data_IF_287602673620
#
_entry.id   IF_287602673620
#
_cell.length_a   1.000
_cell.length_b   1.000
_cell.length_c   1.000
_cell.angle_alpha   90.00
_cell.angle_beta   90.00
_cell.angle_gamma   90.00
#
_symmetry.space_group_name_H-M   'P 1'
#
loop_
_entity.id
_entity.type
_entity.pdbx_description
1 polymer ?
#
# COMPACT_ATOMS: atom_id res chain seq x y z
N UNK A 1 3.11 5.63 1.64
CA UNK A 1 4.67 5.20 1.14
C UNK A 1 5.13 3.65 1.14
N UNK A 2 5.56 3.30 0.34
CA UNK A 2 6.03 1.69 0.72
C UNK A 2 7.38 1.41 1.36
N UNK A 3 7.56 0.54 2.16
CA UNK A 3 8.73 0.55 3.30
C UNK A 3 9.23 -0.75 3.26
N UNK A 4 9.53 -1.26 2.24
CA UNK A 4 9.81 -2.54 2.08
C UNK A 4 11.18 -2.44 2.50
N UNK A 5 11.98 -3.69 2.50
CA UNK A 5 13.53 -3.58 2.74
C UNK A 5 14.53 -2.97 1.75
N UNK A 6 15.36 -2.00 2.59
CA UNK A 6 16.10 -1.13 2.07
C UNK A 6 15.65 0.14 1.15
N UNK A 7 14.09 0.26 1.61
CA UNK A 7 13.45 1.85 1.28
C UNK A 7 14.00 2.81 2.42
N UNK A 8 13.96 4.15 1.34
CA UNK A 8 14.19 5.33 2.17
C UNK A 8 13.02 5.45 3.40
N UNK A 9 12.32 5.25 3.15
CA UNK A 9 11.18 5.52 3.84
C UNK A 9 11.24 4.66 5.50
N UNK A 10 11.96 4.28 5.61
CA UNK A 10 12.17 3.16 7.07
C UNK A 10 13.05 3.87 7.74
N UNK A 11 13.30 5.51 7.39
CA UNK A 11 13.75 6.42 8.32
C UNK A 11 12.74 7.25 9.13
N UNK A 12 11.86 7.13 8.53
CA UNK A 12 10.73 7.59 9.47
C UNK A 12 10.10 6.91 10.21
N UNK A 13 10.11 5.63 9.94
CA UNK A 13 9.83 4.64 10.47
C UNK A 13 10.52 4.53 11.94
N UNK A 14 11.81 4.48 11.59
CA UNK A 14 12.82 4.34 12.59
C UNK A 14 13.01 5.50 13.62
N UNK A 15 12.64 6.75 13.48
CA UNK A 15 12.44 7.62 14.19
C UNK A 15 11.77 7.18 15.39
N UNK A 16 10.29 7.31 14.49
CA UNK A 16 8.93 6.95 15.63
C UNK A 16 9.49 5.81 16.32
N UNK A 17 10.18 4.94 16.05
CA UNK A 17 10.53 3.69 16.59
C UNK A 17 11.34 4.34 17.58
N UNK A 18 12.39 4.99 17.74
CA UNK A 18 12.83 5.23 18.88
C UNK A 18 12.36 6.13 19.59
N UNK A 19 11.63 7.06 19.25
CA UNK A 19 10.32 7.81 19.88
C UNK A 19 9.61 7.32 20.99
N UNK A 20 9.12 5.68 20.68
CA UNK A 20 8.34 5.40 21.04
C UNK A 20 9.04 4.04 21.86
N UNK A 21 10.76 4.40 21.98
CA UNK A 21 11.24 3.16 23.12
C UNK A 21 11.66 2.12 22.23
N UNK A 22 11.05 1.70 21.57
CA UNK A 22 11.25 0.44 20.76
C UNK A 22 13.02 0.80 19.82
N UNK A 23 14.06 -1.09 19.72
CA UNK A 23 14.90 -1.25 19.34
C UNK A 23 14.91 -0.93 17.85
N UNK A 24 13.66 -1.31 17.33
CA UNK A 24 13.63 -1.17 15.43
C UNK A 24 12.05 -0.85 15.50
N UNK A 25 12.17 -0.43 14.31
CA UNK A 25 10.73 -0.80 13.81
C UNK A 25 10.24 -1.82 13.53
N UNK A 26 8.81 -1.99 13.96
CA UNK A 26 7.49 -3.15 13.37
C UNK A 26 6.70 -2.17 11.99
N UNK A 27 6.37 -3.26 11.51
CA UNK A 27 4.64 -3.01 10.31
C UNK A 27 4.31 -4.16 10.27
N UNK A 28 2.91 -3.71 10.62
CA UNK A 28 2.60 -1.83 9.92
C UNK A 28 3.05 -0.79 10.98
N UNK A 29 3.00 0.07 10.61
CA UNK A 29 3.04 1.36 11.38
C UNK A 29 2.11 2.62 10.71
N UNK A 30 1.42 3.15 11.47
CA UNK A 30 0.25 3.91 11.28
C UNK A 30 0.74 5.28 11.83
N UNK A 31 0.67 6.85 10.59
CA UNK A 31 0.55 7.74 11.03
C UNK A 31 -0.62 8.06 10.57
N UNK A 32 -1.30 8.82 11.91
CA UNK A 32 -2.98 9.51 11.80
C UNK A 32 -2.72 10.98 12.38
N UNK A 33 -2.42 11.86 11.46
CA UNK A 33 -2.10 13.51 12.13
C UNK A 33 -3.73 13.80 12.21
N UNK A 34 -4.73 13.63 12.00
CA UNK A 34 -6.23 13.94 12.30
C UNK A 34 -6.53 13.76 14.02
N UNK A 35 -5.91 12.33 14.41
CA UNK A 35 -6.07 11.99 15.34
C UNK A 35 -4.64 12.38 16.30
N UNK A 36 -3.77 12.92 15.31
CA UNK A 36 -2.76 12.94 16.35
C UNK A 36 -1.39 11.94 16.95
N UNK A 37 -2.09 10.59 16.48
CA UNK A 37 -1.58 9.53 16.95
C UNK A 37 0.16 8.90 15.83
N UNK A 38 0.52 7.77 16.29
CA UNK A 38 1.44 7.46 15.72
C UNK A 38 1.76 6.43 16.22
N UNK A 39 1.41 4.32 15.57
CA UNK A 39 1.21 3.38 16.45
C UNK A 39 1.59 2.53 15.38
N UNK A 40 2.12 1.42 16.23
CA UNK A 40 3.02 0.36 15.49
C UNK A 40 1.95 -1.03 16.29
N UNK A 41 2.22 -2.17 15.54
CA UNK A 41 1.61 -3.40 16.03
C UNK A 41 -0.02 -3.49 14.82
N UNK A 42 0.15 -4.23 14.12
CA UNK A 42 -1.13 -4.49 13.52
C UNK A 42 -2.34 -4.25 14.75
N UNK A 43 -2.34 -5.07 15.97
CA UNK A 43 -3.95 -5.09 16.48
C UNK A 43 -4.15 -3.43 16.96
N UNK A 44 -3.01 -2.75 17.74
CA UNK A 44 -3.36 -1.62 18.18
C UNK A 44 -3.84 -0.36 16.93
N UNK A 45 -3.40 -0.60 15.93
CA UNK A 45 -3.94 -0.28 14.62
C UNK A 45 -5.13 -0.41 14.70
N UNK A 46 -5.50 -1.74 14.54
CA UNK A 46 -6.79 -1.48 13.39
C UNK A 46 -7.48 -1.62 15.03
N UNK A 47 -7.49 -1.71 16.31
CA UNK A 47 -8.45 -0.73 17.39
C UNK A 47 -8.30 0.44 17.25
N UNK A 48 -7.35 1.30 16.65
CA UNK A 48 -7.49 2.69 16.57
C UNK A 48 -8.49 3.04 15.51
N UNK A 49 -8.42 2.47 14.40
CA UNK A 49 -9.38 2.76 13.55
C UNK A 49 -10.57 2.40 13.62
N UNK A 50 -10.55 1.40 14.30
CA UNK A 50 -12.22 1.36 14.64
C UNK A 50 -13.20 2.08 15.53
N UNK A 51 -12.27 2.27 16.61
CA UNK A 51 -12.71 3.61 17.42
C UNK A 51 -12.96 4.83 17.25
N UNK A 52 -12.27 5.37 16.41
CA UNK A 52 -12.23 7.03 15.88
C UNK A 52 -12.74 6.90 14.20
N UNK A 53 -12.75 5.65 13.42
CA UNK A 53 -13.43 5.85 12.02
C UNK A 53 -14.49 4.76 11.80
N UNK A 54 -14.95 3.83 12.84
CA UNK A 54 -15.21 2.49 12.34
C UNK A 54 -16.90 3.19 12.37
N UNK A 55 -17.33 4.55 12.56
CA UNK A 55 -18.66 4.53 12.32
C UNK A 55 -20.09 3.80 13.31
N UNK A 56 -19.24 3.47 14.67
CA UNK A 56 -19.84 2.15 14.94
C UNK A 56 -20.01 0.86 14.09
N UNK A 57 -19.30 0.40 13.64
CA UNK A 57 -18.90 -0.59 12.97
C UNK A 57 -18.57 -1.61 14.54
N UNK A 58 -18.90 -3.24 14.31
CA UNK A 58 -18.37 -3.57 15.16
C UNK A 58 -17.21 -4.31 15.38
N UNK A 59 -15.98 -4.24 16.17
CA UNK A 59 -15.15 -4.58 16.04
C UNK A 59 -15.34 -6.59 15.95
N UNK A 60 -15.07 -7.29 14.83
CA UNK A 60 -15.06 -8.55 14.20
C UNK A 60 -14.22 -9.17 15.78
N UNK A 61 -14.70 -10.30 16.25
CA UNK A 61 -13.85 -10.95 17.15
C UNK A 61 -12.75 -11.45 17.01
N UNK A 62 -11.66 -11.75 17.58
CA UNK A 62 -10.65 -11.63 17.62
C UNK A 62 -10.05 -12.98 16.69
N UNK A 63 -10.89 -14.17 16.57
CA UNK A 63 -10.92 -15.00 16.01
C UNK A 63 -10.80 -14.70 14.51
N UNK A 64 -12.05 -13.82 14.24
CA UNK A 64 -12.16 -13.78 12.75
C UNK A 64 -11.14 -12.50 12.06
N UNK A 65 -10.80 -11.65 12.20
CA UNK A 65 -10.03 -10.98 12.09
C UNK A 65 -8.61 -11.43 12.36
N UNK A 66 -7.86 -12.70 13.21
CA UNK A 66 -6.67 -12.73 13.03
C UNK A 66 -6.77 -14.39 12.95
N UNK A 67 -7.15 -14.33 11.59
CA UNK A 67 -7.65 -15.50 10.82
C UNK A 67 -6.40 -16.54 11.33
N UNK A 68 -6.26 -17.72 12.02
CA UNK A 68 -4.70 -18.24 12.45
C UNK A 68 -4.25 -19.08 10.65
N UNK A 69 -5.10 -18.91 9.42
CA UNK A 69 -4.83 -19.62 8.59
C UNK A 69 -4.27 -18.19 7.40
N UNK A 70 -4.10 -17.13 7.89
CA UNK A 70 -3.73 -15.96 7.41
C UNK A 70 -2.11 -16.01 8.03
N UNK A 71 -2.17 -16.01 9.04
CA UNK A 71 -0.58 -16.64 9.37
C UNK A 71 0.33 -17.41 9.05
N UNK A 72 -0.75 -18.60 8.57
CA UNK A 72 0.09 -19.90 8.07
C UNK A 72 0.17 -20.06 6.32
N UNK A 73 -0.93 -19.48 5.68
CA UNK A 73 -0.70 -19.05 3.99
C UNK A 73 -0.61 -17.93 3.90
N UNK A 74 -0.64 -16.76 4.40
CA UNK A 74 -0.57 -14.97 3.93
C UNK A 74 0.51 -14.85 3.01
N UNK A 75 1.89 -15.87 3.50
CA UNK A 75 3.34 -15.74 2.88
C UNK A 75 3.40 -16.27 1.72
N UNK A 76 2.52 -17.44 1.39
CA UNK A 76 2.89 -18.40 0.31
C UNK A 76 2.87 -17.71 -0.81
N UNK A 77 2.01 -16.77 -1.36
CA UNK A 77 2.07 -16.00 -2.24
C UNK A 77 3.45 -15.45 -3.12
N UNK A 78 3.94 -14.75 -2.29
CA UNK A 78 4.84 -14.40 -1.87
C UNK A 78 5.97 -15.13 -2.17
N UNK A 79 6.29 -15.92 -1.61
CA UNK A 79 7.44 -17.52 -1.83
C UNK A 79 7.15 -17.89 -3.04
N UNK A 80 6.01 -17.74 -3.60
CA UNK A 80 5.49 -18.79 -4.75
C UNK A 80 6.10 -17.42 -6.31
N UNK A 81 6.00 -16.38 -6.17
CA UNK A 81 6.56 -15.21 -7.08
C UNK A 81 8.02 -14.80 -6.55
N UNK A 82 8.83 -15.55 -5.96
CA UNK A 82 10.42 -15.31 -5.49
C UNK A 82 10.31 -14.36 -4.83
N UNK A 83 9.72 -14.15 -4.03
CA UNK A 83 10.02 -12.64 -2.84
C UNK A 83 9.43 -11.64 -3.51
N UNK A 84 9.10 -11.33 -4.63
CA UNK A 84 8.45 -10.07 -5.36
C UNK A 84 7.67 -9.36 -4.28
N UNK A 85 7.98 -7.91 -4.26
CA UNK A 85 7.53 -7.04 -3.64
C UNK A 85 8.01 -6.85 -1.89
N UNK A 86 9.41 -7.75 -1.51
CA UNK A 86 9.51 -7.69 -0.69
C UNK A 86 10.53 -6.52 -0.21
N UNK A 87 11.47 -6.32 -0.95
CA UNK A 87 12.36 -5.53 -1.10
C UNK A 87 12.81 -4.32 -1.96
N UNK A 88 13.06 -3.13 -1.91
CA UNK A 88 13.21 -2.29 -3.05
C UNK A 88 14.62 -2.77 -4.01
N UNK A 89 15.00 -2.82 -5.13
CA UNK A 89 15.09 -2.94 -6.03
C UNK A 89 16.38 -2.58 -5.97
N UNK A 90 17.52 -2.96 -6.58
CA UNK A 90 18.40 -2.56 -6.23
C UNK A 90 19.26 -1.04 -6.97
N UNK A 91 18.62 -1.64 -8.14
CA UNK A 91 18.80 -0.35 -8.99
C UNK A 91 18.30 0.91 -8.41
N UNK A 92 17.18 0.57 -7.98
CA UNK A 92 16.83 2.14 -7.91
C UNK A 92 17.13 2.77 -6.48
N UNK A 93 17.77 1.91 -5.22
CA UNK A 93 18.22 2.74 -4.51
C UNK A 93 19.96 3.44 -5.04
N UNK A 94 20.35 3.17 -5.99
CA UNK A 94 21.23 3.91 -6.75
C UNK A 94 20.58 5.11 -8.17
N UNK A 95 19.32 4.92 -8.39
CA UNK A 95 18.94 5.31 -9.50
C UNK A 95 18.16 6.45 -9.74
N UNK A 96 17.42 7.19 -10.26
CA UNK A 96 16.59 8.25 -10.60
C UNK A 96 15.85 8.78 -9.17
N UNK A 97 16.04 10.06 -9.00
CA UNK A 97 15.31 10.77 -7.94
C UNK A 97 13.47 10.49 -7.98
N UNK A 98 13.52 9.87 -6.88
CA UNK A 98 11.36 9.39 -6.74
C UNK A 98 11.04 10.62 -7.30
N UNK A 99 9.92 10.20 -7.76
CA UNK A 99 8.90 10.80 -8.54
C UNK A 99 8.35 12.58 -7.27
N UNK A 100 8.27 13.66 -8.39
CA UNK A 100 8.58 15.04 -7.04
C UNK A 100 6.40 14.90 -6.46
N UNK A 101 5.85 14.04 -7.55
CA UNK A 101 3.98 13.67 -6.71
C UNK A 101 4.08 12.37 -6.53
N UNK A 102 3.15 11.64 -5.50
CA UNK A 102 2.74 10.77 -5.37
C UNK A 102 1.44 10.15 -6.62
N UNK A 103 2.05 8.80 -6.83
CA UNK A 103 0.77 8.33 -8.48
C UNK A 103 -0.05 7.55 -7.14
N UNK A 104 -0.93 7.98 -7.90
CA UNK A 104 -2.50 7.48 -7.06
C UNK A 104 -3.09 6.11 -7.97
N UNK A 105 -3.19 5.19 -7.22
CA UNK A 105 -3.74 3.39 -7.45
C UNK A 105 -4.99 3.69 -7.07
N UNK A 106 -5.76 3.29 -8.09
CA UNK A 106 -7.48 3.03 -7.60
C UNK A 106 -7.18 1.61 -7.64
N UNK A 107 -7.64 0.95 -6.17
CA UNK A 107 -7.21 -0.79 -6.31
C UNK A 107 -8.76 -1.32 -4.97
N UNK A 108 -8.43 -2.55 -4.71
CA UNK A 108 -8.73 -3.07 -3.82
C UNK A 108 -8.05 -4.54 -3.36
N UNK A 109 -8.09 -5.10 -1.73
CA UNK A 109 -7.10 -5.98 -1.52
C UNK A 109 -7.55 -7.28 -2.01
N UNK A 110 -8.55 -7.67 -2.41
CA UNK A 110 -9.23 -8.95 -2.88
C UNK A 110 -8.77 -8.69 -4.51
N UNK A 111 -7.80 -8.38 -5.28
CA UNK A 111 -7.90 -8.35 -6.74
C UNK A 111 -6.37 -8.41 -7.18
N UNK A 112 -6.02 -9.86 -7.32
CA UNK A 112 -5.09 -10.02 -7.40
C UNK A 112 -4.08 -9.34 -8.86
N UNK A 113 -4.59 -8.72 -9.85
CA UNK A 113 -3.93 -7.91 -10.56
C UNK A 113 -3.80 -6.76 -10.13
N UNK A 114 -4.54 -6.03 -9.17
CA UNK A 114 -3.99 -4.69 -7.89
C UNK A 114 -2.83 -5.41 -7.17
N UNK A 115 -2.98 -6.43 -7.06
CA UNK A 115 -1.13 -7.22 -6.46
C UNK A 115 -0.52 -6.69 -7.11
N UNK A 116 0.01 -7.42 -8.47
CA UNK A 116 0.61 -7.14 -9.11
C UNK A 116 1.66 -5.45 -9.50
N UNK A 117 0.60 -5.08 -9.39
CA UNK A 117 1.02 -3.02 -9.16
C UNK A 117 1.48 -2.94 -8.12
N UNK A 118 0.84 -3.18 -6.98
CA UNK A 118 1.41 -2.65 -5.61
C UNK A 118 2.82 -3.35 -5.64
N UNK A 119 3.20 -4.28 -5.80
CA UNK A 119 4.45 -5.29 -5.66
C UNK A 119 5.36 -4.40 -6.36
N UNK A 120 5.11 -4.03 -7.87
CA UNK A 120 5.83 -3.18 -8.75
C UNK A 120 6.53 -1.83 -8.08
N UNK A 121 5.58 -0.97 -7.73
CA UNK A 121 5.02 0.10 -6.76
C UNK A 121 6.10 -0.15 -5.56
N UNK A 122 6.26 -0.88 -4.77
CA UNK A 122 7.23 -1.27 -3.73
C UNK A 122 8.27 -2.20 -4.33
N UNK A 123 8.60 -2.44 -4.94
CA UNK A 123 10.04 -2.69 -5.33
C UNK A 123 10.53 -1.42 -6.31
N UNK A 124 10.08 -0.48 -6.94
CA UNK A 124 9.94 0.66 -7.17
C UNK A 124 10.42 1.75 -6.59
N UNK A 125 9.53 1.91 -4.84
CA UNK A 125 9.77 2.87 -4.28
C UNK A 125 9.20 3.71 -4.13
N UNK A 126 8.08 3.79 -4.85
CA UNK A 126 7.50 4.79 -5.82
C UNK A 126 6.47 5.31 -4.61
N UNK A 127 6.42 6.57 -3.90
CA UNK A 127 5.30 6.96 -3.43
C UNK A 127 4.24 6.69 -4.05
N UNK A 128 3.33 6.65 -3.43
CA UNK A 128 1.67 6.28 -3.96
C UNK A 128 1.07 6.24 -3.11
N UNK A 129 -0.67 7.32 -3.53
CA UNK A 129 -1.95 6.72 -2.80
C UNK A 129 -2.50 5.81 -3.59
N UNK A 130 -3.34 5.11 -2.08
CA UNK A 130 -4.19 3.91 -2.13
C UNK A 130 -5.84 3.99 -2.62
N UNK A 131 -6.65 4.25 -3.26
CA UNK A 131 -7.80 4.90 -3.48
C UNK A 131 -8.49 3.01 -3.67
N UNK A 132 -8.97 2.98 -2.71
CA UNK A 132 -10.04 1.81 -2.54
C UNK A 132 -11.46 1.60 -3.16
N UNK A 133 -11.70 0.95 -4.34
CA UNK A 133 -12.61 0.88 -5.14
C UNK A 133 -13.62 -0.72 -5.05
N UNK A 134 -13.27 -1.29 -3.75
CA UNK A 134 -13.92 -2.53 -3.72
C UNK A 134 -15.36 -2.01 -3.51
N UNK A 135 -16.06 -3.28 -3.46
CA UNK A 135 -17.86 -3.25 -3.62
C UNK A 135 -18.43 -2.57 -2.70
N UNK A 136 -18.98 -1.72 -2.91
CA UNK A 136 -20.32 -0.70 -2.36
C UNK A 136 -19.13 0.48 -1.80
N UNK A 137 -17.75 0.60 -2.14
CA UNK A 137 -17.16 2.21 -2.07
C UNK A 137 -17.80 2.95 -2.59
N UNK A 138 -17.85 4.16 -2.23
CA UNK A 138 -18.64 5.28 -2.55
C UNK A 138 -17.47 6.20 -3.82
N UNK A 139 -16.16 5.59 -3.69
CA UNK A 139 -15.25 5.52 -4.92
C UNK A 139 -15.14 5.21 -6.39
N UNK A 140 -16.46 4.18 -6.07
CA UNK A 140 -16.40 3.73 -7.47
C UNK A 140 -17.51 4.07 -8.23
N UNK A 141 -17.75 5.60 -8.02
CA UNK A 141 -18.65 6.50 -8.61
C UNK A 141 -17.51 7.90 -9.08
N UNK A 142 -16.15 7.89 -8.32
CA UNK A 142 -15.60 9.01 -8.35
C UNK A 142 -14.65 8.23 -10.17
N UNK A 143 -14.09 6.25 -9.55
CA UNK A 143 -13.74 6.16 -10.95
C UNK A 143 -14.25 6.09 -11.95
N UNK A 144 -15.35 5.71 -11.83
CA UNK A 144 -16.72 5.75 -13.51
C UNK A 144 -16.46 6.83 -13.80
N UNK A 145 -17.11 8.04 -13.04
CA UNK A 145 -16.95 9.78 -13.33
C UNK A 145 -15.54 10.16 -14.45
N UNK A 146 -14.34 9.52 -13.45
CA UNK A 146 -12.93 10.24 -14.31
C UNK A 146 -12.56 9.10 -15.38
N UNK A 147 -13.27 7.71 -15.45
CA UNK A 147 -12.47 6.91 -16.33
C UNK A 147 -13.44 6.17 -17.12
N UNK A 148 -14.55 6.38 -17.04
CA UNK A 148 -15.96 5.90 -17.75
C UNK A 148 -16.21 4.25 -17.08
N UNK A 149 -15.07 3.50 -16.18
CA UNK A 149 -15.73 2.77 -16.07
C UNK A 149 -15.00 2.09 -14.10
N UNK A 150 -15.45 1.81 -13.51
CA UNK A 150 -15.33 1.27 -11.93
C UNK A 150 -14.58 -0.15 -11.80
N UNK A 151 -13.72 -0.18 -13.19
CA UNK A 151 -12.73 -1.97 -12.61
C UNK A 151 -11.17 -0.83 -12.43
N UNK A 152 -10.97 -2.14 -11.12
CA UNK A 152 -9.54 -1.65 -11.09
C UNK A 152 -8.40 -2.77 -11.45
N UNK A 153 -7.22 -2.49 -11.79
CA UNK A 153 -6.59 -1.08 -10.97
C UNK A 153 -6.68 -0.12 -12.23
N UNK A 154 -6.40 1.02 -11.74
CA UNK A 154 -5.93 2.10 -12.52
C UNK A 154 -5.15 3.04 -11.93
N UNK A 155 -4.31 3.60 -13.09
CA UNK A 155 -3.20 4.42 -12.19
C UNK A 155 -2.91 5.53 -12.76
N UNK A 156 -3.32 7.14 -12.42
CA UNK A 156 -2.86 8.34 -12.14
C UNK A 156 -1.51 8.23 -11.70
N UNK A 157 -1.17 8.89 -12.99
CA UNK A 157 0.42 9.40 -12.78
C UNK A 157 0.46 11.25 -13.06
N UNK A 158 0.31 12.55 -12.24
CA UNK A 158 0.57 13.44 -12.09
C UNK A 158 1.49 13.74 -12.67
N UNK A 159 2.65 12.95 -12.49
CA UNK A 159 4.39 13.64 -12.85
C UNK A 159 4.27 13.35 -14.20
N UNK A 160 3.19 13.09 -15.15
CA UNK A 160 3.63 12.58 -16.84
C UNK A 160 1.97 12.77 -17.62
N UNK A 161 1.07 13.00 -16.80
CA UNK A 161 -0.49 12.95 -17.03
C UNK A 161 -0.73 11.96 -17.33
N UNK A 162 -0.41 10.79 -17.32
CA UNK A 162 -0.31 9.61 -17.60
C UNK A 162 -2.03 8.70 -16.50
N UNK A 163 -2.60 8.37 -17.23
CA UNK A 163 -3.83 7.69 -16.59
C UNK A 163 -3.66 6.32 -17.71
N UNK A 164 -4.44 5.59 -16.92
CA UNK A 164 -4.24 3.76 -17.60
C UNK A 164 -5.07 2.83 -16.60
N UNK A 165 -5.68 1.93 -17.03
CA UNK A 165 -6.37 0.68 -16.80
C UNK A 165 -5.20 -0.33 -17.35
N UNK A 166 -5.79 -1.81 -17.41
CA UNK A 166 -5.17 -2.85 -17.44
C UNK A 166 -3.10 -3.07 -16.60
N UNK A 167 -3.80 -4.57 -15.61
CA UNK A 167 -2.22 -4.62 -14.74
C UNK A 167 -0.81 -4.74 -15.68
N UNK A 168 -1.12 -5.05 -16.86
CA UNK A 168 0.22 -5.21 -17.57
C UNK A 168 0.94 -3.92 -18.16
N UNK A 169 -0.13 -3.74 -18.88
CA UNK A 169 0.39 -1.64 -19.27
C UNK A 169 0.53 -0.95 -18.55
N UNK A 170 0.00 -1.00 -17.13
CA UNK A 170 0.47 -0.70 -15.86
C UNK A 170 2.22 -0.77 -15.62
N UNK A 171 1.96 -1.92 -14.96
CA UNK A 171 3.41 -2.51 -14.97
C UNK A 171 4.65 -2.26 -15.89
N UNK A 172 4.33 -2.66 -17.27
CA UNK A 172 5.37 -2.12 -18.46
C UNK A 172 5.80 -0.58 -18.14
N UNK A 173 4.33 -0.10 -18.04
CA UNK A 173 4.48 1.73 -17.33
C UNK A 173 6.12 1.93 -16.33
N UNK A 174 5.29 1.39 -15.48
CA UNK A 174 5.80 1.56 -14.51
C UNK A 174 7.71 1.49 -14.50
N UNK A 175 8.33 0.18 -15.26
CA UNK A 175 9.29 -0.26 -15.39
C UNK A 175 9.99 1.08 -16.29
N UNK A 176 8.81 1.18 -17.42
CA UNK A 176 9.95 2.01 -18.71
C UNK A 176 9.96 3.49 -17.74
N UNK A 177 9.05 3.77 -17.52
CA UNK A 177 9.25 5.51 -16.87
C UNK A 177 10.34 5.55 -15.76
N UNK A 178 10.03 4.49 -14.66
CA UNK A 178 11.08 5.00 -13.57
C UNK A 178 12.00 3.68 -12.98
N UNK A 179 12.25 2.98 -13.44
CA UNK A 179 13.13 1.59 -13.50
C UNK A 179 14.48 2.75 -13.78
#
# INVERSE_FOLDING_TARGET
MPCARGSVHRETARAAAVAAGKARPTFPYLEDDAAGVRLFESADIVQHLLDTYGNGAPLPPPSDYFLPSTLVTGWMPTLLRGGRGGAVEQARRTGRPPPAQPLTLYWYEGNQFCRLVREVLTELDLPHVLSSVAKRSPRRAELAARAGRSTAPYLVDPNTGVEMFESADIVAYLYRTYA
#
